data_IF_934240883338
#
_entry.id   IF_934240883338
#
_cell.length_a   1.000
_cell.length_b   1.000
_cell.length_c   1.000
_cell.angle_alpha   90.00
_cell.angle_beta   90.00
_cell.angle_gamma   90.00
#
_symmetry.space_group_name_H-M   'P 1'
#
loop_
_entity.id
_entity.type
_entity.pdbx_description
1 polymer ?
#
# COMPACT_ATOMS: atom_id res chain seq x y z
N UNK A 1 -3.61 -1.09 -30.77
CA UNK A 1 -2.29 -0.46 -30.18
C UNK A 1 -2.28 0.49 -29.29
N UNK A 2 -2.97 1.56 -29.45
CA UNK A 2 -3.31 3.06 -28.36
C UNK A 2 -4.43 2.91 -27.73
N UNK A 3 -5.38 2.19 -27.99
CA UNK A 3 -6.35 1.26 -26.89
C UNK A 3 -5.86 0.66 -26.15
N UNK A 4 -5.42 -0.20 -25.73
CA UNK A 4 -4.75 -1.42 -25.15
C UNK A 4 -3.69 -0.62 -24.05
N UNK A 5 -2.87 0.46 -24.74
CA UNK A 5 -1.99 1.28 -23.38
C UNK A 5 -2.94 2.18 -23.07
N UNK A 6 -3.97 2.55 -23.12
CA UNK A 6 -5.01 3.44 -22.62
C UNK A 6 -5.59 2.69 -21.97
N UNK A 7 -6.37 1.09 -22.00
CA UNK A 7 -6.75 0.74 -21.15
C UNK A 7 -6.14 -0.21 -19.99
N UNK A 8 -5.16 -0.32 -20.24
CA UNK A 8 -3.63 -0.46 -19.03
C UNK A 8 -3.41 0.70 -18.23
N UNK A 9 -3.50 1.65 -18.83
CA UNK A 9 -3.00 2.80 -17.76
C UNK A 9 -4.47 3.35 -17.15
N UNK A 10 -5.74 3.08 -17.49
CA UNK A 10 -6.47 3.46 -16.79
C UNK A 10 -7.14 1.98 -15.75
N UNK A 11 -6.99 1.03 -16.50
CA UNK A 11 -6.84 0.36 -15.16
C UNK A 11 -6.08 0.18 -14.26
N UNK A 12 -4.84 0.65 -14.36
CA UNK A 12 -3.59 0.72 -13.69
C UNK A 12 -4.19 1.98 -12.70
N UNK A 13 -4.79 3.24 -13.16
CA UNK A 13 -5.14 4.53 -12.93
C UNK A 13 -6.11 4.07 -11.90
N UNK A 14 -7.52 3.43 -12.15
CA UNK A 14 -8.43 2.73 -11.39
C UNK A 14 -7.88 1.52 -10.14
N UNK A 15 -6.87 0.83 -10.46
CA UNK A 15 -6.10 0.21 -9.51
C UNK A 15 -5.40 0.92 -8.62
N UNK A 16 -4.76 2.01 -8.19
CA UNK A 16 -4.26 2.81 -7.43
C UNK A 16 -5.25 3.06 -6.44
N UNK A 17 -6.23 3.58 -7.18
CA UNK A 17 -7.69 3.70 -5.74
C UNK A 17 -7.63 4.90 -5.27
N UNK A 18 -8.15 5.48 -3.95
CA UNK A 18 -7.97 6.59 -3.14
C UNK A 18 -7.10 7.15 -3.15
N UNK A 19 -6.58 8.48 -3.32
CA UNK A 19 -5.64 9.32 -2.98
C UNK A 19 -5.74 9.52 -1.69
N UNK A 20 -4.66 9.47 -1.02
CA UNK A 20 -4.62 9.33 1.01
C UNK A 20 -3.65 10.26 1.39
N UNK A 21 -3.70 11.63 1.82
CA UNK A 21 -2.90 12.39 2.34
C UNK A 21 -1.49 11.60 3.67
N UNK A 22 -0.84 11.43 3.16
CA UNK A 22 0.54 11.74 3.82
C UNK A 22 0.82 12.75 4.72
N UNK A 23 0.47 12.62 6.17
CA UNK A 23 0.33 13.71 6.82
C UNK A 23 -0.52 14.74 7.11
N UNK A 24 -0.49 15.85 6.69
CA UNK A 24 -1.53 17.11 6.93
C UNK A 24 -1.32 17.47 5.60
N UNK A 25 -3.02 17.73 4.87
CA UNK A 25 -3.32 17.69 3.81
C UNK A 25 -2.83 18.70 2.98
N UNK A 26 -3.05 19.57 3.88
CA UNK A 26 -2.09 21.10 3.12
C UNK A 26 -0.51 21.26 2.75
N UNK A 27 -0.02 19.57 3.68
CA UNK A 27 1.31 19.60 2.96
C UNK A 27 1.63 18.83 1.64
N UNK A 28 0.57 18.98 1.03
CA UNK A 28 0.43 18.58 -0.79
C UNK A 28 1.28 17.17 -1.28
N UNK A 29 1.40 16.30 0.07
CA UNK A 29 1.81 15.05 0.01
C UNK A 29 1.07 14.10 -0.43
N UNK A 30 1.36 13.26 -0.93
CA UNK A 30 -0.26 11.84 -1.34
C UNK A 30 0.76 10.53 -1.43
N UNK A 31 -0.01 9.88 -1.15
CA UNK A 31 0.08 8.05 -0.92
C UNK A 31 -0.80 7.89 -2.01
N UNK A 32 -0.77 6.98 -2.99
CA UNK A 32 -1.56 5.91 -3.48
C UNK A 32 -2.65 5.06 -2.61
N UNK A 33 -3.93 4.37 -2.73
CA UNK A 33 -4.28 3.84 -1.72
C UNK A 33 -3.87 2.08 -1.84
N UNK A 34 -3.60 1.76 -3.52
CA UNK A 34 -2.67 0.83 -3.66
C UNK A 34 -1.29 0.55 -3.11
N UNK A 35 -0.57 1.40 -3.04
CA UNK A 35 1.12 2.08 -2.69
C UNK A 35 0.89 1.47 -0.80
N UNK A 36 0.17 2.41 -0.40
CA UNK A 36 -0.15 1.79 1.47
C UNK A 36 -0.63 0.60 1.23
N UNK A 37 -1.58 0.54 0.51
CA UNK A 37 -1.95 -1.32 1.22
C UNK A 37 -0.85 -2.01 0.72
N UNK A 38 -0.10 -2.11 0.09
CA UNK A 38 1.32 -3.06 -0.17
C UNK A 38 1.87 -3.02 0.65
N UNK A 39 2.25 -1.94 1.22
CA UNK A 39 3.76 -1.61 1.84
C UNK A 39 2.67 -2.18 3.54
N UNK A 40 1.40 -1.95 4.36
CA UNK A 40 0.95 -2.67 5.09
C UNK A 40 0.56 -4.13 4.90
N UNK A 41 0.74 -4.70 3.87
CA UNK A 41 0.17 -6.04 3.37
C UNK A 41 1.72 -6.91 3.86
N UNK A 42 3.03 -6.14 3.20
CA UNK A 42 4.10 -6.26 3.14
C UNK A 42 4.71 -6.86 4.58
N UNK A 43 4.12 -5.79 5.93
CA UNK A 43 4.30 -5.51 6.94
C UNK A 43 3.44 -6.72 7.44
N UNK A 44 2.34 -6.86 7.07
CA UNK A 44 2.08 -8.25 7.74
C UNK A 44 1.96 -9.68 7.92
N UNK A 45 2.80 -9.68 6.26
CA UNK A 45 3.78 -10.86 5.75
C UNK A 45 4.81 -11.42 7.01
N UNK A 46 4.90 -10.65 7.54
CA UNK A 46 6.30 -10.99 8.60
C UNK A 46 5.70 -11.68 9.60
N UNK A 47 4.41 -12.03 9.56
CA UNK A 47 3.76 -12.49 11.40
C UNK A 47 3.43 -14.22 9.94
N UNK A 48 4.38 -15.34 10.62
CA UNK A 48 4.12 -16.77 9.75
C UNK A 48 2.75 -17.15 10.03
N UNK A 49 1.73 -16.71 11.37
CA UNK A 49 0.63 -17.21 11.93
C UNK A 49 -0.72 -16.63 11.16
N UNK A 50 -0.08 -15.57 10.25
CA UNK A 50 -1.44 -14.75 9.38
C UNK A 50 -1.32 -14.75 8.36
N UNK A 51 -2.41 -15.24 7.31
CA UNK A 51 -2.93 -14.68 6.07
C UNK A 51 -3.86 -13.50 5.60
N UNK A 52 -3.32 -12.18 5.59
CA UNK A 52 -4.03 -10.79 5.04
C UNK A 52 -4.90 -11.52 3.31
N UNK A 53 -6.01 -11.15 4.10
CA UNK A 53 -7.02 -11.08 2.90
C UNK A 53 -7.29 -9.55 2.32
N UNK A 54 -8.61 -9.53 1.87
CA UNK A 54 -8.77 -7.58 2.00
C UNK A 54 -8.25 -6.70 2.73
N UNK A 55 -7.60 -6.31 1.93
CA UNK A 55 -7.33 -4.71 2.55
C UNK A 55 -7.55 -3.20 1.80
N UNK A 56 -8.91 -2.38 2.68
CA UNK A 56 -8.92 -1.45 2.14
C UNK A 56 -8.63 -0.42 3.19
N UNK A 57 -8.39 1.31 2.75
CA UNK A 57 -8.39 2.25 3.24
C UNK A 57 -10.04 3.27 3.45
N UNK A 58 -10.13 3.00 4.45
CA UNK A 58 -11.99 3.86 4.57
C UNK A 58 -11.25 5.34 5.25
N UNK A 59 -12.52 6.38 4.89
CA UNK A 59 -12.80 7.34 6.27
C UNK A 59 -14.02 7.18 6.17
N UNK A 60 -14.15 7.57 7.63
CA UNK A 60 -15.86 7.77 8.59
C UNK A 60 -16.03 9.05 8.58
N UNK A 61 -17.33 9.03 8.97
CA UNK A 61 -18.21 9.93 8.93
C UNK A 61 -17.69 11.65 9.48
N UNK A 62 -16.43 11.51 10.16
CA UNK A 62 -15.70 12.45 10.70
C UNK A 62 -14.48 12.94 9.81
N UNK A 63 -14.07 11.88 8.86
CA UNK A 63 -13.49 12.35 7.88
C UNK A 63 -12.24 11.29 8.17
N UNK A 64 -11.90 10.77 9.62
CA UNK A 64 -10.40 10.31 9.97
C UNK A 64 -10.24 8.77 9.28
N UNK A 65 -8.99 8.66 8.91
CA UNK A 65 -8.36 7.53 8.25
C UNK A 65 -8.79 6.27 8.99
N UNK A 66 -9.27 5.05 8.52
CA UNK A 66 -9.47 3.41 9.33
C UNK A 66 -8.95 2.65 8.25
N UNK A 67 -7.99 1.63 8.47
CA UNK A 67 -8.12 0.14 7.70
C UNK A 67 -8.43 -0.43 8.19
N UNK A 68 -9.15 -1.46 6.95
CA UNK A 68 -10.01 -2.27 7.16
C UNK A 68 -9.48 -3.49 6.56
N UNK A 69 -8.93 -4.44 7.24
CA UNK A 69 -8.44 -5.70 7.04
C UNK A 69 -9.54 -6.91 7.42
N UNK A 70 -9.48 -8.06 6.48
CA UNK A 70 -9.71 -9.16 6.81
C UNK A 70 -8.33 -9.93 6.94
N UNK A 71 -8.38 -11.03 8.07
CA UNK A 71 -7.07 -12.39 7.74
C UNK A 71 -7.67 -13.66 8.29
N UNK A 72 -6.81 -14.38 7.99
CA UNK A 72 -7.26 -15.57 8.56
C UNK A 72 -5.83 -16.15 9.55
N UNK A 73 -5.81 -16.76 10.87
CA UNK A 73 -5.18 -17.22 11.55
C UNK A 73 -5.17 -18.02 11.95
N UNK A 74 -3.61 -18.77 12.26
CA UNK A 74 -3.16 -19.90 12.45
C UNK A 74 -3.66 -20.58 13.74
N UNK A 75 -4.23 -21.80 14.13
CA UNK A 75 -4.77 -22.45 15.36
C UNK A 75 -4.10 -22.54 16.48
N UNK A 76 -2.67 -22.18 16.10
CA UNK A 76 -1.59 -22.80 17.25
C UNK A 76 -1.62 -21.53 18.35
N UNK A 77 -2.41 -20.19 18.16
CA UNK A 77 -2.32 -19.52 19.17
C UNK A 77 -4.29 -19.02 19.37
N UNK A 78 -3.83 -18.22 20.57
CA UNK A 78 -5.23 -17.55 20.56
C UNK A 78 -5.91 -16.74 19.69
N UNK A 79 -7.14 -16.66 18.93
CA UNK A 79 -7.50 -15.32 18.32
C UNK A 79 -6.80 -14.07 18.23
N UNK A 80 -7.85 -13.58 19.86
CA UNK A 80 -7.54 -11.92 20.20
C UNK A 80 -5.86 -11.41 20.34
N UNK A 81 -5.28 -12.90 20.51
CA UNK A 81 -3.51 -12.84 20.58
C UNK A 81 -2.78 -11.82 19.01
N UNK A 82 -3.33 -13.25 18.17
CA UNK A 82 -3.02 -12.75 17.14
C UNK A 82 -3.29 -11.72 16.63
N UNK A 83 -4.49 -11.58 16.74
CA UNK A 83 -5.35 -10.12 16.17
C UNK A 83 -4.67 -8.96 16.55
N UNK A 84 -4.46 -8.71 18.10
CA UNK A 84 -3.81 -7.93 18.33
C UNK A 84 -2.13 -7.45 17.99
N UNK A 85 -1.64 -8.48 17.94
CA UNK A 85 -0.10 -8.19 17.18
C UNK A 85 -0.40 -7.99 15.60
N UNK A 86 -1.39 -8.70 15.04
CA UNK A 86 -1.65 -7.70 13.49
C UNK A 86 -2.08 -6.31 13.50
N UNK A 87 -2.89 -6.09 13.92
CA UNK A 87 -3.18 -4.57 14.60
C UNK A 87 -2.17 -3.68 14.58
N UNK A 88 -1.04 -4.15 15.94
CA UNK A 88 0.24 -3.74 16.25
C UNK A 88 1.22 -3.30 15.38
N UNK A 89 1.31 -4.41 14.39
CA UNK A 89 2.47 -4.17 12.96
C UNK A 89 1.25 -3.54 12.31
N UNK A 90 0.51 -3.20 11.60
CA UNK A 90 -0.21 -2.60 10.63
C UNK A 90 -0.62 -1.12 11.15
N UNK A 91 -0.67 -1.20 13.06
CA UNK A 91 -0.76 0.43 13.25
C UNK A 91 0.64 0.52 13.09
N UNK A 92 2.16 0.36 13.76
CA UNK A 92 3.29 0.72 13.25
C UNK A 92 3.63 0.98 12.14
N UNK A 93 3.37 0.25 11.31
CA UNK A 93 3.79 0.55 9.72
C UNK A 93 2.90 1.46 8.91
N UNK A 94 1.71 1.94 9.24
CA UNK A 94 0.92 3.12 9.15
C UNK A 94 1.48 4.05 9.44
N UNK A 95 1.90 4.19 10.84
CA UNK A 95 1.90 5.84 11.40
C UNK A 95 3.61 6.40 11.28
N UNK A 96 4.69 5.08 11.95
CA UNK A 96 5.75 5.00 11.61
C UNK A 96 6.56 4.62 10.49
N UNK A 97 6.17 3.83 9.75
CA UNK A 97 6.76 3.46 8.34
C UNK A 97 5.89 4.42 7.32
N UNK A 98 4.81 4.62 6.99
CA UNK A 98 4.17 5.30 6.27
C UNK A 98 4.11 6.67 6.32
N UNK A 99 3.61 7.10 7.70
CA UNK A 99 3.49 9.21 8.36
C UNK A 99 1.76 8.63 7.84
N UNK A 100 0.82 7.69 7.83
CA UNK A 100 -0.43 7.97 7.58
C UNK A 100 -0.92 8.19 9.04
N UNK A 101 -1.87 9.18 9.25
CA UNK A 101 -2.54 9.22 10.52
C UNK A 101 -3.88 8.54 10.02
N UNK A 102 -3.76 7.15 10.77
CA UNK A 102 -4.63 6.30 11.15
C UNK A 102 -5.43 6.78 12.49
N UNK A 103 -6.64 6.50 12.33
CA UNK A 103 -7.76 6.42 13.88
C UNK A 103 -7.27 4.89 14.06
N UNK A 104 -8.05 4.37 13.77
CA UNK A 104 -8.03 2.84 13.83
C UNK A 104 -7.38 1.70 13.02
N UNK A 105 -7.62 0.63 12.82
CA UNK A 105 -7.54 -0.49 12.39
C UNK A 105 -8.19 -1.69 12.79
N UNK A 106 -9.60 -1.87 11.71
CA UNK A 106 -10.60 -2.55 11.97
C UNK A 106 -10.26 -4.15 11.34
N UNK A 107 -10.12 -5.21 12.46
CA UNK A 107 -9.41 -6.49 11.81
C UNK A 107 -11.24 -7.77 11.70
N UNK A 108 -11.16 -7.96 10.53
CA UNK A 108 -12.14 -8.98 10.42
C UNK A 108 -11.94 -10.75 10.34
N UNK A 109 -12.24 -11.21 10.99
CA UNK A 109 -11.77 -12.49 11.12
C UNK A 109 -12.05 -13.47 10.04
N UNK A 110 -11.72 -13.94 8.67
CA UNK A 110 -12.22 -14.77 7.33
C UNK A 110 -12.45 -16.17 7.77
N UNK A 111 -11.58 -16.76 8.61
CA UNK A 111 -10.70 -18.08 8.86
C UNK A 111 -9.76 -18.68 9.63
N UNK A 112 -9.67 -19.57 9.58
CA UNK A 112 -8.60 -20.47 10.09
C UNK A 112 -7.42 -20.77 9.28
N UNK A 113 -5.96 -20.86 9.05
CA UNK A 113 -5.66 -21.53 8.27
C UNK A 113 -4.98 -22.57 8.77
N UNK A 114 -6.11 -23.64 8.14
CA UNK A 114 -5.91 -25.48 7.81
C UNK A 114 -4.64 -26.11 7.06
N UNK A 115 -3.75 -26.39 8.02
CA UNK A 115 -2.45 -27.07 6.98
C UNK A 115 -3.00 -27.90 6.38
N UNK A 116 -4.20 -28.56 6.81
CA UNK A 116 -4.32 -29.82 6.33
C UNK A 116 -4.05 -29.39 5.02
N UNK A 117 -3.17 -30.40 4.26
CA UNK A 117 -3.59 -30.35 2.86
C UNK A 117 -4.37 -30.97 2.17
N UNK A 118 -5.49 -29.72 1.56
CA UNK A 118 -6.94 -30.25 0.96
C UNK A 118 -5.92 -30.03 -0.59
N UNK A 119 -6.34 -31.68 -1.34
CA UNK A 119 -5.71 -31.61 -2.65
C UNK A 119 -6.29 -30.72 -3.82
N UNK A 120 -5.20 -29.82 -4.26
CA UNK A 120 -6.26 -28.61 -4.75
C UNK A 120 -7.25 -28.76 -5.35
N UNK A 121 -8.62 -28.40 -5.15
CA UNK A 121 -9.82 -29.07 -5.61
C UNK A 121 -9.70 -28.37 -7.44
N UNK A 122 -9.70 -29.06 -8.46
CA UNK A 122 -9.63 -29.28 -9.83
C UNK A 122 -10.47 -28.42 -10.53
N UNK A 123 -10.49 -27.19 -10.53
CA UNK A 123 -11.24 -25.85 -10.91
C UNK A 123 -12.01 -24.50 -9.99
N UNK A 124 -11.57 -24.36 -8.87
CA UNK A 124 -11.70 -23.05 -8.08
C UNK A 124 -10.84 -22.36 -8.62
N UNK A 125 -11.54 -21.20 -9.17
CA UNK A 125 -10.48 -20.27 -9.84
C UNK A 125 -9.29 -19.54 -8.84
N UNK A 126 -8.11 -20.10 -9.05
CA UNK A 126 -6.86 -19.88 -8.05
C UNK A 126 -6.87 -18.19 -7.86
N UNK A 127 -7.05 -17.66 -6.80
CA UNK A 127 -6.88 -15.98 -7.07
C UNK A 127 -5.30 -16.02 -7.62
N UNK A 128 -5.72 -15.45 -8.86
CA UNK A 128 -4.32 -15.44 -9.49
C UNK A 128 -3.62 -14.65 -8.64
N UNK A 129 -2.06 -15.09 -8.45
CA UNK A 129 -1.06 -14.22 -7.81
C UNK A 129 -1.23 -13.39 -8.74
N UNK A 130 -1.22 -11.96 -7.82
CA UNK A 130 -1.37 -10.40 -8.13
C UNK A 130 0.09 -10.33 -9.10
N UNK A 131 -0.50 -10.48 -10.81
CA UNK A 131 0.83 -10.75 -11.67
C UNK A 131 1.90 -9.76 -10.81
N UNK A 132 3.20 -10.68 -10.33
CA UNK A 132 4.23 -9.27 -10.38
C UNK A 132 4.32 -8.42 -10.59
N UNK A 133 3.73 -7.43 -10.18
CA UNK A 133 3.83 -6.05 -10.75
C UNK A 133 5.48 -5.63 -11.44
N UNK A 134 4.91 -5.46 -12.77
CA UNK A 134 6.43 -6.09 -13.65
C UNK A 134 7.45 -4.98 -12.84
N UNK A 135 8.48 -6.01 -12.69
CA UNK A 135 9.65 -5.43 -12.11
C UNK A 135 9.91 -4.23 -12.33
N UNK A 136 9.52 -3.21 -11.28
CA UNK A 136 9.15 -1.74 -11.94
C UNK A 136 10.72 -1.52 -12.96
N UNK A 137 9.98 -0.62 -14.28
CA UNK A 137 11.63 -0.36 -14.87
C UNK A 137 12.65 0.40 -13.76
N UNK A 138 13.58 -0.06 -14.19
CA UNK A 138 14.85 1.25 -12.68
C UNK A 138 14.30 2.35 -12.71
N UNK A 139 13.49 2.91 -12.19
CA UNK A 139 13.43 4.25 -12.09
C UNK A 139 15.07 5.63 -11.76
N UNK A 140 15.04 5.99 -12.19
CA UNK A 140 16.03 7.26 -12.24
C UNK A 140 16.09 7.36 -10.89
N UNK A 141 17.49 7.30 -10.00
CA UNK A 141 17.29 7.69 -9.16
C UNK A 141 16.74 9.08 -8.42
N UNK A 142 16.24 9.55 -7.20
CA UNK A 142 15.39 10.68 -7.07
C UNK A 142 16.22 11.52 -6.82
N UNK A 143 15.57 12.68 -6.98
CA UNK A 143 16.38 14.23 -6.00
C UNK A 143 16.81 14.12 -5.01
N UNK A 144 16.91 13.22 -3.98
CA UNK A 144 17.06 12.62 -2.47
C UNK A 144 17.29 11.18 -2.22
N UNK A 145 17.54 10.76 -1.23
CA UNK A 145 18.30 9.56 -0.58
C UNK A 145 16.90 8.63 -0.45
N UNK A 146 16.40 7.29 -1.49
CA UNK A 146 15.65 6.52 -0.69
C UNK A 146 14.31 6.92 -1.74
N UNK A 147 14.23 7.98 -2.51
CA UNK A 147 13.33 8.36 -3.53
C UNK A 147 13.89 7.88 -5.33
N UNK A 148 12.67 7.31 -5.39
CA UNK A 148 13.12 6.97 -7.51
C UNK A 148 11.99 8.10 -7.78
N UNK A 149 12.39 8.14 -9.27
CA UNK A 149 11.13 8.94 -9.83
C UNK A 149 10.57 7.85 -10.76
N UNK A 150 9.03 7.63 -10.58
CA UNK A 150 8.61 7.27 -11.58
C UNK A 150 7.46 7.24 -12.49
N UNK A 151 6.39 6.68 -13.16
CA UNK A 151 5.83 7.25 -14.29
C UNK A 151 4.27 6.77 -14.22
N UNK A 152 4.27 6.08 -13.44
CA UNK A 152 2.61 5.05 -13.78
C UNK A 152 1.47 5.88 -14.10
N UNK A 153 1.44 6.95 -13.79
CA UNK A 153 0.56 7.51 -14.06
C UNK A 153 0.30 7.79 -15.54
N UNK A 154 1.94 8.28 -16.59
CA UNK A 154 1.80 8.94 -17.94
C UNK A 154 2.64 10.04 -17.17
N UNK A 155 3.93 9.71 -17.78
CA UNK A 155 4.78 11.17 -17.36
C UNK A 155 5.44 11.15 -16.08
N UNK A 156 6.47 11.37 -15.65
CA UNK A 156 7.05 11.44 -14.60
C UNK A 156 6.94 12.91 -13.63
N UNK A 157 5.66 13.70 -14.12
CA UNK A 157 5.08 14.74 -13.40
C UNK A 157 3.71 15.04 -14.70
N UNK A 158 2.88 15.28 -13.89
CA UNK A 158 1.74 16.17 -14.57
C UNK A 158 2.33 17.78 -13.93
N UNK A 159 2.04 18.83 -14.64
CA UNK A 159 2.01 19.99 -13.71
C UNK A 159 1.79 20.25 -12.63
N UNK A 160 0.95 19.50 -11.87
CA UNK A 160 -0.30 19.78 -10.81
C UNK A 160 1.02 18.70 -9.98
N UNK A 161 2.17 17.36 -10.02
CA UNK A 161 2.06 16.54 -9.12
C UNK A 161 4.02 15.82 -9.88
N UNK A 162 4.64 15.31 -8.98
CA UNK A 162 5.76 14.60 -9.20
C UNK A 162 4.95 13.18 -8.67
N UNK A 163 6.12 12.41 -9.31
CA UNK A 163 5.50 10.59 -9.11
C UNK A 163 6.89 9.99 -8.50
N UNK A 164 6.79 9.51 -7.47
CA UNK A 164 8.51 8.85 -6.86
C UNK A 164 7.28 7.38 -5.59
N UNK A 165 8.30 6.90 -6.11
CA UNK A 165 8.42 5.69 -5.72
C UNK A 165 9.54 5.60 -4.21
N UNK A 166 9.49 5.21 -3.23
CA UNK A 166 10.00 5.13 -1.83
C UNK A 166 11.27 3.85 -1.41
N UNK A 167 12.08 3.87 -1.64
CA UNK A 167 12.77 2.71 -1.00
C UNK A 167 12.93 1.71 0.17
N UNK A 168 13.28 0.99 0.50
CA UNK A 168 12.71 0.01 1.77
C UNK A 168 13.87 0.96 2.82
N UNK A 169 13.38 0.25 4.36
CA UNK A 169 14.23 1.25 4.96
C UNK A 169 14.04 2.69 5.69
N UNK A 170 13.17 3.69 4.13
CA UNK A 170 13.06 4.97 4.77
C UNK A 170 11.49 5.23 5.37
N UNK A 171 11.92 6.33 6.18
CA UNK A 171 10.11 6.82 5.87
C UNK A 171 9.36 7.65 4.98
N UNK A 172 8.05 7.14 4.83
CA UNK A 172 7.75 7.52 3.24
C UNK A 172 7.30 8.73 3.11
N UNK A 173 6.98 9.16 4.46
CA UNK A 173 6.62 10.39 4.74
C UNK A 173 7.74 11.47 4.61
N UNK A 174 8.55 11.25 5.22
CA UNK A 174 10.04 12.06 5.61
C UNK A 174 10.82 12.30 3.86
N UNK A 175 10.48 11.20 3.13
CA UNK A 175 11.12 11.09 2.08
C UNK A 175 9.93 11.88 0.99
N UNK A 176 9.10 11.94 0.77
CA UNK A 176 8.15 12.45 0.45
C UNK A 176 8.29 14.19 0.48
N UNK A 177 8.07 14.61 1.76
CA UNK A 177 8.94 16.09 2.24
C UNK A 177 9.75 16.61 1.72
N UNK A 178 11.29 15.61 1.65
CA UNK A 178 12.12 15.90 1.41
C UNK A 178 12.15 16.13 -0.17
N UNK A 179 11.29 15.05 -1.37
CA UNK A 179 11.46 15.51 -2.31
C UNK A 179 10.53 16.68 -2.34
N UNK A 180 9.34 17.10 -1.88
CA UNK A 180 8.42 18.79 -2.02
C UNK A 180 9.51 19.36 -1.79
N UNK A 181 10.31 19.48 -0.70
CA UNK A 181 11.02 20.68 -0.92
C UNK A 181 12.03 21.02 -1.20
N UNK A 182 12.46 20.17 -2.84
CA UNK A 182 13.23 20.25 -3.53
C UNK A 182 12.34 20.35 -5.26
N UNK A 183 11.27 20.29 -5.42
CA UNK A 183 10.26 20.24 -6.45
C UNK A 183 8.77 21.19 -6.19
N UNK A 184 9.09 21.69 -5.02
CA UNK A 184 8.68 22.80 -5.09
C UNK A 184 7.82 24.11 -5.66
N UNK A 185 6.70 24.17 -6.68
CA UNK A 185 5.64 24.01 -5.97
C UNK A 185 4.61 22.51 -5.88
N UNK A 186 5.07 21.91 -6.83
CA UNK A 186 4.52 20.72 -7.08
C UNK A 186 4.13 19.73 -5.78
N UNK A 187 3.07 18.99 -5.93
CA UNK A 187 2.75 18.50 -5.19
C UNK A 187 3.25 16.72 -5.18
N UNK A 188 3.33 16.40 -4.44
CA UNK A 188 4.45 14.65 -4.60
C UNK A 188 3.30 13.72 -4.29
N UNK A 189 2.80 12.49 -5.09
CA UNK A 189 2.49 10.88 -5.12
C UNK A 189 3.67 10.25 -5.21
N UNK A 190 3.57 9.57 -4.16
CA UNK A 190 3.58 7.87 -3.77
C UNK A 190 3.34 7.17 -4.39
N UNK A 191 3.69 6.53 -5.25
CA UNK A 191 2.74 5.96 -6.23
C UNK A 191 3.39 4.05 -5.90
N UNK A 192 4.64 3.85 -4.96
CA UNK A 192 4.80 2.55 -4.69
C UNK A 192 6.43 3.19 -3.54
N UNK A 193 5.96 1.58 -2.78
CA UNK A 193 6.67 1.38 -1.51
C UNK A 193 7.40 -0.11 -1.58
N UNK A 194 9.05 -0.02 -1.81
CA UNK A 194 9.82 -1.22 -1.52
C UNK A 194 9.85 -2.04 -0.28
#
# INVERSE_FOLDING_TARGET
>A
MTSERLAEAVRAQVALGRLLPLGEPAEGVWITEQAAAAALRAAAAQLADVRLGSLRMGTDESGALHAHAAFEAAPEQPLPLTAQRLRDVLWEAANDGLGLRIAAVDLTVTGLIDDALVPPEPGAPEPRPAEPVAALPEGEPGPVPGARVSARLGGAGSEAYTQIAVLAGHRVLDVARAVRAVAAPMAVLVTDVE
#
